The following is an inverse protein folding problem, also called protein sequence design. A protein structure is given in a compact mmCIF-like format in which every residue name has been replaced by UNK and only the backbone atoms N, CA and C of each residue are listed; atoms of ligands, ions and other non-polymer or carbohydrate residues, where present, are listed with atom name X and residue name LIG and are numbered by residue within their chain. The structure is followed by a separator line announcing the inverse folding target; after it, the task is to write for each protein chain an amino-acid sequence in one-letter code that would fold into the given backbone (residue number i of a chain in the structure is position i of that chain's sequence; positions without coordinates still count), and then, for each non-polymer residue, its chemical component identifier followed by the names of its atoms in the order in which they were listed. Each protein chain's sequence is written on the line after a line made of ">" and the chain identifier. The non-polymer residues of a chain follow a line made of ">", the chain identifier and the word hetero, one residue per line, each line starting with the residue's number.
data_IF_841538172530
#
_entry.id   IF_841538172530
#
_cell.length_a   1.000
_cell.length_b   1.000
_cell.length_c   1.000
_cell.angle_alpha   90.00
_cell.angle_beta   90.00
_cell.angle_gamma   90.00
#
_symmetry.space_group_name_H-M   'P 1'
#
loop_
_entity.id
_entity.type
_entity.pdbx_description
1 polymer ?
#
# COMPACT_ATOMS: atom_id res chain seq x y z
N UNK A 1 -10.74 61.06 22.70
CA UNK A 1 -11.73 59.53 21.81
C UNK A 1 -11.79 58.84 23.13
N UNK A 2 -13.20 58.06 23.31
CA UNK A 2 -13.43 56.99 24.19
C UNK A 2 -12.42 55.69 23.74
N UNK A 3 -11.45 55.85 24.82
CA UNK A 3 -10.88 54.18 24.30
C UNK A 3 -11.73 53.32 25.00
N UNK A 4 -12.15 51.88 24.10
CA UNK A 4 -13.17 50.74 24.63
C UNK A 4 -11.72 49.76 24.90
N UNK A 5 -12.19 49.53 26.17
CA UNK A 5 -11.59 48.26 26.64
C UNK A 5 -12.14 47.20 26.46
N UNK A 6 -11.54 46.13 26.22
CA UNK A 6 -12.01 44.73 26.20
C UNK A 6 -12.57 44.32 27.66
N UNK A 7 -13.85 43.75 27.19
CA UNK A 7 -14.40 42.78 28.76
C UNK A 7 -13.82 41.89 28.82
N UNK A 8 -14.19 41.08 29.97
CA UNK A 8 -13.19 40.12 30.20
C UNK A 8 -14.02 38.79 30.08
N UNK A 9 -15.17 38.77 29.52
CA UNK A 9 -16.31 37.78 28.66
C UNK A 9 -15.60 37.95 27.51
N UNK A 10 -15.55 38.79 27.06
CA UNK A 10 -14.82 38.80 25.33
C UNK A 10 -13.55 38.13 25.55
N UNK A 11 -12.87 38.67 26.46
CA UNK A 11 -11.31 37.37 26.84
C UNK A 11 -11.45 36.29 26.73
N UNK A 12 -12.64 35.73 27.88
CA UNK A 12 -12.59 34.40 27.70
C UNK A 12 -13.55 33.16 26.80
N UNK A 13 -14.62 34.37 26.06
CA UNK A 13 -15.12 33.85 24.64
C UNK A 13 -14.09 33.63 23.48
N UNK A 14 -13.17 34.40 23.21
CA UNK A 14 -12.15 34.06 22.35
C UNK A 14 -10.77 33.32 22.66
N UNK A 15 -10.75 33.22 23.92
CA UNK A 15 -9.61 32.29 24.59
C UNK A 15 -10.37 30.39 24.40
N UNK A 16 -11.90 30.29 24.88
CA UNK A 16 -11.76 28.96 24.83
C UNK A 16 -12.45 28.80 22.96
N UNK A 17 -13.01 29.71 22.32
CA UNK A 17 -12.74 29.41 20.97
C UNK A 17 -11.71 29.15 20.13
N UNK A 18 -10.46 30.06 20.50
CA UNK A 18 -9.33 29.34 20.01
C UNK A 18 -8.87 27.81 20.47
N UNK A 19 -9.05 27.66 21.43
CA UNK A 19 -8.31 26.84 22.33
C UNK A 19 -8.96 25.37 21.60
N UNK A 20 -10.45 25.21 21.45
CA UNK A 20 -11.29 24.83 20.38
C UNK A 20 -10.51 24.12 18.88
N UNK A 21 -10.58 25.26 18.40
CA UNK A 21 -9.85 25.42 17.03
C UNK A 21 -8.89 24.65 16.90
N UNK A 22 -7.63 25.20 18.18
CA UNK A 22 -6.07 24.19 17.87
C UNK A 22 -6.33 22.89 18.52
N UNK A 23 -7.20 22.55 19.48
CA UNK A 23 -7.12 21.33 19.44
C UNK A 23 -7.56 20.56 17.80
N UNK A 24 -8.88 21.04 17.00
CA UNK A 24 -9.60 20.40 16.16
C UNK A 24 -7.70 20.08 15.02
N UNK A 25 -7.39 21.74 14.66
CA UNK A 25 -6.07 21.58 13.90
C UNK A 25 -4.90 20.52 14.31
N UNK A 26 -4.59 20.53 15.47
CA UNK A 26 -3.76 19.46 15.96
C UNK A 26 -4.20 17.77 15.35
N UNK A 27 -5.34 17.82 15.77
CA UNK A 27 -5.66 16.37 15.18
C UNK A 27 -5.83 16.01 13.75
N UNK A 28 -6.37 17.51 13.25
CA UNK A 28 -5.75 17.78 11.76
C UNK A 28 -4.37 17.24 11.05
N UNK A 29 -3.31 17.74 11.45
CA UNK A 29 -2.33 17.80 11.37
C UNK A 29 -1.58 16.26 11.62
N UNK A 30 -1.93 15.70 12.98
CA UNK A 30 -1.82 14.23 13.35
C UNK A 30 -2.41 13.09 12.01
N UNK A 31 -3.53 13.52 11.61
CA UNK A 31 -4.21 12.04 10.53
C UNK A 31 -3.37 12.74 9.25
N UNK A 32 -2.87 14.16 8.92
CA UNK A 32 -2.28 14.24 7.46
C UNK A 32 -1.42 13.94 7.47
N UNK A 33 -0.47 13.97 8.68
CA UNK A 33 0.90 13.07 8.81
C UNK A 33 0.74 11.83 8.53
N UNK A 34 -0.12 10.95 9.19
CA UNK A 34 -0.22 9.86 8.95
C UNK A 34 -0.85 9.02 7.17
N UNK A 35 -1.48 9.89 6.93
CA UNK A 35 -1.83 9.67 5.40
C UNK A 35 -0.30 10.46 4.65
N UNK A 36 0.45 11.23 4.75
CA UNK A 36 1.66 11.38 4.43
C UNK A 36 2.45 10.06 4.47
N UNK A 37 2.74 9.70 5.99
CA UNK A 37 3.42 8.54 5.72
C UNK A 37 3.04 7.10 4.75
N UNK A 38 1.65 6.67 4.78
CA UNK A 38 0.86 5.52 4.01
C UNK A 38 1.45 6.17 2.76
N UNK A 39 1.40 7.02 1.97
CA UNK A 39 1.42 7.77 0.61
C UNK A 39 2.99 7.61 0.05
N UNK A 40 3.88 7.51 0.80
CA UNK A 40 5.12 8.02 0.84
C UNK A 40 5.31 5.86 1.13
N UNK A 41 5.29 5.24 1.56
CA UNK A 41 5.33 3.90 1.98
C UNK A 41 4.83 3.02 0.87
N UNK A 42 3.64 3.19 0.18
CA UNK A 42 3.07 3.26 -0.91
C UNK A 42 3.63 3.41 -2.35
N UNK A 43 4.12 4.79 -2.38
CA UNK A 43 5.14 5.16 -3.40
C UNK A 43 6.70 4.01 -3.24
N UNK A 44 6.86 3.78 -1.69
CA UNK A 44 8.38 2.48 -1.64
C UNK A 44 7.68 1.28 -2.34
N UNK A 45 6.70 1.00 -1.82
CA UNK A 45 6.07 -0.09 -2.40
C UNK A 45 6.02 -0.42 -3.63
N UNK A 46 5.48 0.28 -4.39
CA UNK A 46 5.01 0.55 -5.73
C UNK A 46 6.39 0.69 -6.57
N UNK A 47 7.57 1.25 -6.21
CA UNK A 47 8.95 1.19 -6.90
C UNK A 47 9.38 -0.15 -6.81
N UNK A 48 9.28 -0.84 -5.91
CA UNK A 48 10.10 -2.04 -5.26
C UNK A 48 9.03 -3.48 -6.64
N UNK A 49 7.47 -3.10 -6.57
CA UNK A 49 7.12 -4.18 -7.02
C UNK A 49 7.50 -3.74 -8.88
N UNK A 50 7.33 -2.20 -9.02
CA UNK A 50 8.07 -2.14 -10.71
C UNK A 50 9.28 -2.49 -11.20
N UNK A 51 10.10 -2.32 -10.04
CA UNK A 51 11.34 -3.11 -10.13
C UNK A 51 11.30 -4.93 -10.23
N UNK A 52 10.65 -5.29 -9.67
CA UNK A 52 10.54 -6.95 -9.44
C UNK A 52 9.70 -6.91 -11.18
N UNK A 53 9.01 -6.46 -11.54
CA UNK A 53 8.29 -6.52 -12.89
C UNK A 53 9.36 -6.17 -13.81
N UNK A 54 10.37 -5.54 -13.84
CA UNK A 54 11.36 -4.75 -15.26
C UNK A 54 12.23 -6.48 -14.87
N UNK A 55 12.60 -6.94 -13.83
CA UNK A 55 13.61 -8.49 -13.36
C UNK A 55 12.57 -9.29 -14.74
N UNK A 56 11.50 -9.40 -14.01
CA UNK A 56 11.07 -10.68 -14.43
C UNK A 56 10.90 -10.39 -16.30
N UNK A 57 10.38 -9.20 -16.79
CA UNK A 57 10.58 -8.53 -17.93
C UNK A 57 11.89 -9.45 -18.71
N UNK A 58 12.85 -9.24 -17.67
CA UNK A 58 14.48 -9.76 -18.41
C UNK A 58 14.54 -10.93 -18.50
N UNK A 59 13.88 -12.12 -18.04
CA UNK A 59 14.07 -13.33 -17.74
C UNK A 59 13.29 -13.43 -18.68
N UNK A 60 13.79 -14.76 -19.27
CA UNK A 60 13.16 -15.73 -20.34
C UNK A 60 11.99 -15.89 -20.67
N UNK A 61 10.89 -15.86 -21.89
CA UNK A 61 9.91 -16.08 -21.39
C UNK A 61 9.08 -17.32 -21.11
N UNK A 62 10.19 -18.47 -21.35
CA UNK A 62 9.63 -20.08 -20.86
C UNK A 62 10.19 -20.00 -19.36
N UNK A 63 10.57 -19.49 -18.59
CA UNK A 63 11.11 -19.34 -17.20
C UNK A 63 10.10 -18.86 -16.07
N UNK A 64 9.78 -17.41 -16.74
CA UNK A 64 8.61 -16.45 -15.84
C UNK A 64 8.02 -17.24 -15.00
N UNK A 65 6.87 -18.43 -15.88
CA UNK A 65 6.14 -18.60 -15.38
C UNK A 65 6.84 -19.90 -13.93
N UNK A 66 7.66 -20.58 -13.96
CA UNK A 66 8.44 -21.69 -13.62
C UNK A 66 9.18 -20.70 -12.35
N UNK A 67 9.55 -19.89 -12.45
CA UNK A 67 10.69 -19.20 -11.32
C UNK A 67 10.10 -17.76 -10.82
N UNK A 68 8.94 -17.42 -11.23
CA UNK A 68 8.19 -16.54 -10.31
C UNK A 68 6.51 -16.97 -10.15
N UNK A 69 5.87 -17.79 -10.33
CA UNK A 69 5.09 -17.71 -10.08
C UNK A 69 4.51 -18.29 -8.49
N UNK A 70 3.51 -18.03 -7.58
CA UNK A 70 3.70 -17.84 -6.43
C UNK A 70 5.01 -17.87 -5.58
N UNK A 71 5.72 -17.28 -6.12
CA UNK A 71 7.23 -16.83 -5.36
C UNK A 71 6.70 -15.40 -4.38
N UNK A 72 7.49 -15.00 -2.77
CA UNK A 72 7.48 -14.66 -1.94
C UNK A 72 8.52 -14.03 -1.47
N UNK A 73 8.48 -12.65 -1.74
CA UNK A 73 9.95 -11.76 -1.40
C UNK A 73 9.63 -10.92 -0.32
N UNK A 74 10.54 -10.90 0.52
CA UNK A 74 10.91 -10.11 1.99
C UNK A 74 10.94 -8.96 1.65
N UNK A 75 10.49 -7.67 1.83
CA UNK A 75 11.26 -6.48 1.61
C UNK A 75 11.71 -5.78 3.36
N UNK A 76 12.65 -5.29 2.85
CA UNK A 76 13.51 -4.61 3.34
C UNK A 76 13.44 -2.72 3.88
N UNK A 77 12.59 -2.63 2.65
CA UNK A 77 12.59 -0.91 2.80
C UNK A 77 11.09 -0.21 3.02
N UNK A 78 10.93 -1.02 3.69
CA UNK A 78 9.47 -0.72 4.30
C UNK A 78 9.85 -0.45 5.47
N UNK A 79 9.54 0.28 6.30
CA UNK A 79 9.85 0.49 8.07
C UNK A 79 9.24 -0.36 8.95
N UNK A 80 8.27 -1.58 8.50
CA UNK A 80 8.09 -2.52 9.22
C UNK A 80 8.28 -3.83 8.17
N UNK A 81 7.95 -5.10 8.76
CA UNK A 81 7.64 -6.23 7.72
C UNK A 81 7.01 -6.34 6.22
N UNK A 82 7.20 -6.01 5.29
CA UNK A 82 6.72 -6.45 4.48
C UNK A 82 6.81 -7.77 3.53
N UNK A 83 5.69 -8.39 2.66
CA UNK A 83 6.28 -9.59 1.94
C UNK A 83 5.49 -8.74 0.28
N UNK A 84 6.09 -9.49 -0.64
CA UNK A 84 5.72 -9.45 -2.04
C UNK A 84 5.81 -10.51 -2.68
N UNK A 85 4.26 -10.81 -3.26
CA UNK A 85 3.85 -12.17 -3.91
C UNK A 85 4.10 -11.78 -5.51
N UNK A 86 4.44 -12.76 -6.12
CA UNK A 86 4.54 -12.77 -7.60
C UNK A 86 3.38 -13.96 -7.94
N UNK A 87 3.16 -13.84 -9.19
CA UNK A 87 2.03 -14.38 -9.45
C UNK A 87 2.16 -14.30 -10.94
N UNK A 88 2.23 -15.35 -11.47
CA UNK A 88 2.37 -15.33 -12.82
C UNK A 88 1.74 -16.71 -13.51
N UNK A 89 1.17 -16.66 -14.81
CA UNK A 89 -0.21 -17.34 -15.09
C UNK A 89 -0.21 -17.16 -16.75
N UNK A 90 -0.32 -18.60 -17.74
CA UNK A 90 -0.64 -18.36 -19.16
C UNK A 90 -1.88 -18.14 -18.95
N UNK A 91 -2.51 -16.76 -20.25
CA UNK A 91 -3.10 -16.18 -20.67
C UNK A 91 -4.05 -17.62 -21.35
N UNK A 92 -5.73 -17.81 -20.58
CA UNK A 92 -6.28 -19.08 -21.62
C UNK A 92 -6.59 -18.82 -22.64
N UNK A 93 -6.72 -19.11 -23.71
CA UNK A 93 -6.63 -19.32 -24.77
C UNK A 93 -5.54 -18.64 -26.09
N UNK A 94 -4.22 -17.90 -25.13
CA UNK A 94 -3.65 -17.32 -26.15
C UNK A 94 -2.62 -18.72 -26.84
N UNK A 95 -2.75 -19.98 -26.47
CA UNK A 95 -1.97 -21.41 -26.77
C UNK A 95 -0.21 -21.07 -26.09
N UNK A 96 -0.03 -20.71 -25.17
CA UNK A 96 0.62 -20.02 -24.27
C UNK A 96 1.72 -18.91 -24.79
N UNK A 97 1.22 -18.48 -25.81
CA UNK A 97 1.93 -17.00 -26.13
C UNK A 97 2.02 -16.17 -25.08
N UNK A 98 0.88 -15.57 -24.45
CA UNK A 98 0.72 -14.55 -23.47
C UNK A 98 1.16 -14.96 -21.98
N UNK A 99 1.36 -14.30 -21.10
CA UNK A 99 1.76 -14.64 -19.49
C UNK A 99 1.16 -13.28 -18.76
N UNK A 100 0.17 -13.44 -17.92
CA UNK A 100 0.07 -12.52 -17.24
C UNK A 100 0.74 -12.51 -15.86
N UNK A 101 1.51 -11.10 -15.55
CA UNK A 101 2.08 -11.58 -14.14
C UNK A 101 1.85 -10.28 -13.48
N UNK A 102 1.39 -10.75 -12.26
CA UNK A 102 0.91 -9.73 -10.99
C UNK A 102 1.70 -10.09 -9.93
N UNK A 103 2.12 -8.44 -9.40
CA UNK A 103 2.90 -8.43 -7.98
C UNK A 103 1.88 -7.71 -6.94
N UNK A 104 1.88 -8.67 -6.34
CA UNK A 104 1.26 -7.80 -4.59
C UNK A 104 2.17 -7.42 -3.61
N UNK A 105 1.88 -6.48 -3.02
CA UNK A 105 2.88 -6.17 -2.03
C UNK A 105 1.90 -5.78 -0.84
N UNK A 106 2.27 -6.76 0.19
CA UNK A 106 1.64 -6.33 1.42
C UNK A 106 2.57 -6.69 2.76
N UNK A 107 2.51 -5.72 3.94
CA UNK A 107 3.07 -4.85 4.66
C UNK A 107 2.51 -4.17 5.73
N UNK A 108 3.24 -3.96 7.24
CA UNK A 108 2.87 -4.09 8.45
C UNK A 108 3.22 -2.65 8.59
N UNK A 109 2.44 -1.55 8.77
CA UNK A 109 2.94 0.10 9.02
C UNK A 109 2.13 0.37 10.37
N UNK A 110 3.02 0.77 11.22
CA UNK A 110 2.31 1.43 12.93
C UNK A 110 1.05 0.74 13.59
N UNK A 111 1.55 -1.44 13.72
CA UNK A 111 0.35 -2.24 13.96
C UNK A 111 -0.25 -2.41 12.91
N UNK A 112 -0.68 -1.64 11.97
CA UNK A 112 -1.69 -2.41 10.97
C UNK A 112 -1.23 -2.57 9.56
N UNK A 113 -1.73 -3.88 9.23
CA UNK A 113 -1.31 -4.88 7.92
C UNK A 113 -2.21 -3.96 6.55
N UNK A 114 -1.40 -3.54 5.80
CA UNK A 114 -1.89 -2.99 4.61
C UNK A 114 -1.69 -4.07 3.42
N UNK A 115 -3.21 -4.51 3.00
CA UNK A 115 -3.45 -5.79 1.82
C UNK A 115 -3.99 -7.08 3.00
N UNK A 116 -4.29 -7.82 1.89
CA UNK A 116 -5.07 -8.92 2.70
C UNK A 116 -4.35 -10.16 3.55
N UNK A 117 -3.11 -10.46 2.97
CA UNK A 117 -1.93 -11.09 3.93
C UNK A 117 -1.75 -10.65 5.36
N UNK A 118 -2.80 -11.27 6.39
CA UNK A 118 -2.57 -10.68 7.66
C UNK A 118 -1.24 -10.91 8.46
N UNK A 119 -1.21 -12.27 7.93
CA UNK A 119 0.70 -12.80 9.00
C UNK A 119 1.22 -12.27 7.94
N UNK A 120 1.83 -12.23 7.01
CA UNK A 120 2.88 -11.75 5.84
C UNK A 120 3.43 -12.74 5.69
N UNK A 121 2.75 -13.95 4.96
CA UNK A 121 3.86 -15.33 4.65
C UNK A 121 3.44 -15.26 2.71
N UNK A 122 2.86 -14.04 2.43
CA UNK A 122 2.90 -14.08 0.96
C UNK A 122 1.88 -15.54 0.36
N UNK A 123 0.62 -16.06 1.23
CA UNK A 123 0.16 -17.07 0.71
C UNK A 123 -1.20 -16.87 1.37
N UNK A 124 -2.71 -16.90 0.44
CA UNK A 124 -3.75 -16.59 0.96
C UNK A 124 -3.95 -17.71 2.26
N UNK A 125 -4.33 -17.03 3.38
CA UNK A 125 -4.84 -17.92 4.32
C UNK A 125 -6.36 -17.97 4.42
N UNK A 126 -7.20 -18.75 5.29
CA UNK A 126 -8.72 -18.91 5.45
C UNK A 126 -8.76 -17.74 6.68
N UNK A 127 -9.52 -16.67 5.72
CA UNK A 127 -10.19 -15.18 6.48
C UNK A 127 -9.23 -14.64 5.98
N UNK A 128 -8.23 -14.68 5.20
CA UNK A 128 -7.91 -13.21 4.46
C UNK A 128 -8.25 -13.06 3.25
N UNK A 129 -9.05 -13.61 2.54
CA UNK A 129 -10.17 -13.54 1.29
C UNK A 129 -10.79 -12.43 1.49
N UNK A 130 -10.87 -11.12 1.41
CA UNK A 130 -11.91 -10.28 2.35
C UNK A 130 -13.21 -10.24 0.91
N UNK A 131 -12.89 -10.32 -0.51
CA UNK A 131 -13.63 -10.42 -0.94
C UNK A 131 -14.26 -11.64 -2.13
N UNK A 132 -13.15 -12.95 -1.65
CA UNK A 132 -13.97 -13.98 -2.56
C UNK A 132 -13.26 -14.04 -3.71
N UNK A 133 -12.39 -13.81 -4.20
CA UNK A 133 -12.10 -14.04 -5.50
C UNK A 133 -10.63 -14.65 -5.68
N UNK A 134 -10.36 -15.28 -4.25
CA UNK A 134 -9.54 -16.69 -4.13
C UNK A 134 -7.68 -16.03 -4.62
N UNK A 135 -7.50 -14.53 -4.33
CA UNK A 135 -6.21 -13.90 -4.28
C UNK A 135 -5.71 -12.93 -3.82
N UNK A 136 -4.62 -12.91 -3.02
CA UNK A 136 -4.45 -11.41 -2.03
C UNK A 136 -4.94 -10.53 -3.29
N UNK A 137 -5.09 -9.25 -1.95
CA UNK A 137 -5.25 -7.79 -2.63
C UNK A 137 -4.26 -6.97 -2.05
N UNK A 138 -4.28 -6.12 -2.51
CA UNK A 138 -3.44 -5.49 -2.18
C UNK A 138 -3.19 -3.42 -2.01
N UNK A 139 -3.53 -2.45 -2.04
CA UNK A 139 -3.41 -0.98 -2.51
C UNK A 139 -2.14 -1.06 -3.10
N UNK A 140 -1.15 -1.54 -3.21
CA UNK A 140 -0.01 -1.88 -3.82
C UNK A 140 0.06 -3.35 -4.83
N UNK A 141 -0.75 -3.13 -5.96
CA UNK A 141 -1.07 -4.39 -6.93
C UNK A 141 -0.56 -3.78 -8.36
N UNK A 142 0.10 -4.27 -9.19
CA UNK A 142 0.71 -4.20 -10.44
C UNK A 142 0.72 -5.66 -11.37
N UNK A 143 -0.58 -4.62 -12.76
CA UNK A 143 -0.56 -6.28 -13.59
C UNK A 143 -0.06 -6.13 -14.65
N UNK A 144 0.91 -7.02 -15.72
CA UNK A 144 1.30 -7.11 -16.60
C UNK A 144 1.44 -7.83 -17.10
N UNK A 145 0.66 -8.31 -18.48
CA UNK A 145 1.00 -8.86 -19.73
C UNK A 145 2.30 -8.94 -20.65
N UNK A 146 2.70 -10.28 -20.85
CA UNK A 146 4.22 -10.40 -21.65
C UNK A 146 3.88 -11.78 -22.68
N UNK A 147 3.94 -11.45 -23.54
CA UNK A 147 4.16 -11.75 -24.65
C UNK A 147 5.27 -12.71 -25.10
N UNK A 148 5.34 -14.08 -25.89
CA UNK A 148 6.52 -14.78 -26.40
C UNK A 148 6.75 -13.67 -27.51
N UNK A 149 8.22 -13.48 -28.05
CA UNK A 149 8.69 -12.67 -28.90
C UNK A 149 8.79 -13.42 -30.23
#
# INVERSE_FOLDING_TARGET
>A
MKERGITLIEVIFATTLLLALLAGLLSLVLYCSNLQETSRNISIALNEARAKIEEIKSTTFSQIVSDYNAKVFSLSSLPGPGVMRTEASYVSGSGNNLIDVRVVVCWKEKGRVIGEDSNLNGVLDAGEDSNGNGRLDSPVELSTSIANR
#
